data_IF_871027512218
#
_entry.id   IF_871027512218
#
_cell.length_a   1.000
_cell.length_b   1.000
_cell.length_c   1.000
_cell.angle_alpha   90.00
_cell.angle_beta   90.00
_cell.angle_gamma   90.00
#
_symmetry.space_group_name_H-M   'P 1'
#
loop_
_entity.id
_entity.type
_entity.pdbx_description
1 polymer ?
#
# COMPACT_ATOMS: atom_id res chain seq x y z
N UNK A 1 -8.27 29.02 2.03
CA UNK A 1 -9.02 28.08 1.72
C UNK A 1 -8.62 26.79 1.20
N UNK A 2 -7.37 26.62 1.15
CA UNK A 2 -6.09 26.04 0.76
C UNK A 2 -6.55 24.65 2.02
N UNK A 3 -6.08 25.40 3.63
CA UNK A 3 -6.51 24.17 4.47
C UNK A 3 -7.98 23.67 4.64
N UNK A 4 -8.87 23.88 4.65
CA UNK A 4 -10.32 23.66 4.15
C UNK A 4 -10.88 22.50 3.43
N UNK A 5 -9.83 22.85 2.28
CA UNK A 5 -10.18 21.72 1.06
C UNK A 5 -9.28 20.40 1.84
N UNK A 6 -7.96 20.82 2.18
CA UNK A 6 -6.81 19.77 2.67
C UNK A 6 -7.60 18.75 3.58
N UNK A 7 -8.20 19.86 4.55
CA UNK A 7 -9.05 18.74 6.42
C UNK A 7 -9.99 18.49 5.01
N UNK A 8 -10.73 18.80 4.52
CA UNK A 8 -12.10 18.38 4.27
C UNK A 8 -11.75 16.35 3.49
N UNK A 9 -10.50 16.26 2.21
CA UNK A 9 -10.23 15.27 1.92
C UNK A 9 -9.57 14.52 3.08
N UNK A 10 -8.83 14.99 3.73
CA UNK A 10 -8.49 13.93 4.87
C UNK A 10 -9.79 13.42 5.70
N UNK A 11 -10.52 14.00 5.99
CA UNK A 11 -12.26 13.63 6.84
C UNK A 11 -12.82 12.58 6.04
N UNK A 12 -12.27 12.65 4.62
CA UNK A 12 -13.54 12.00 3.75
C UNK A 12 -12.20 10.35 3.25
N UNK A 13 -11.10 11.09 3.70
CA UNK A 13 -10.15 9.54 3.19
C UNK A 13 -10.23 8.69 4.63
N UNK A 14 -10.66 9.53 6.02
CA UNK A 14 -11.05 8.73 7.22
C UNK A 14 -12.03 7.65 7.31
N UNK A 15 -13.41 8.93 6.48
CA UNK A 15 -14.51 8.03 6.90
C UNK A 15 -14.72 6.82 5.87
N UNK A 16 -13.85 6.69 4.57
CA UNK A 16 -13.50 5.58 3.57
C UNK A 16 -12.80 4.99 4.11
N UNK A 17 -11.79 4.66 4.91
CA UNK A 17 -10.80 3.83 5.24
C UNK A 17 -11.77 3.16 6.86
N UNK A 18 -12.10 3.86 7.47
CA UNK A 18 -13.43 3.50 8.30
C UNK A 18 -14.21 2.56 8.41
N UNK A 19 -15.00 3.25 7.27
CA UNK A 19 -16.48 2.38 6.45
C UNK A 19 -15.65 0.81 6.10
N UNK A 20 -14.48 0.90 5.01
CA UNK A 20 -13.71 -0.48 4.42
C UNK A 20 -13.49 -1.49 5.56
N UNK A 21 -13.06 -0.92 6.73
CA UNK A 21 -12.33 -1.79 8.11
C UNK A 21 -14.17 -2.27 8.86
N UNK A 22 -14.95 -1.35 8.93
CA UNK A 22 -15.74 -1.63 9.57
C UNK A 22 -16.94 -2.99 8.68
N UNK A 23 -16.29 -3.07 7.14
CA UNK A 23 -17.63 -3.64 6.35
C UNK A 23 -16.35 -5.16 6.27
N UNK A 24 -15.29 -5.38 6.22
CA UNK A 24 -14.23 -6.44 6.72
C UNK A 24 -14.21 -6.74 7.61
N UNK A 25 -14.42 -6.10 8.77
CA UNK A 25 -14.60 -7.06 10.23
C UNK A 25 -15.71 -7.31 10.49
N UNK A 26 -17.22 -7.28 9.95
CA UNK A 26 -18.24 -8.04 9.64
C UNK A 26 -18.21 -9.42 9.02
N UNK A 27 -17.74 -9.67 7.95
CA UNK A 27 -17.50 -10.36 7.38
C UNK A 27 -18.49 -10.73 6.21
N UNK A 28 -18.80 -9.08 5.88
CA UNK A 28 -20.11 -9.13 4.77
C UNK A 28 -19.16 -8.31 3.26
N UNK A 29 -18.28 -8.54 3.32
CA UNK A 29 -17.41 -7.96 1.98
C UNK A 29 -17.52 -9.14 1.76
N UNK A 30 -18.32 -9.53 0.38
CA UNK A 30 -18.01 -9.95 -1.28
C UNK A 30 -16.78 -9.91 -1.66
N UNK A 31 -15.59 -9.81 -1.92
CA UNK A 31 -14.38 -9.31 -2.70
C UNK A 31 -15.20 -10.04 -4.13
N UNK A 32 -14.58 -8.96 -4.84
CA UNK A 32 -14.52 -9.29 -6.56
C UNK A 32 -13.39 -10.00 -6.95
N UNK A 33 -13.04 -11.33 -6.50
CA UNK A 33 -12.16 -11.68 -7.20
C UNK A 33 -11.75 -12.18 -8.52
N UNK A 34 -10.61 -11.80 -9.10
CA UNK A 34 -10.51 -11.78 -10.64
C UNK A 34 -9.23 -11.89 -11.19
N UNK A 35 -8.74 -12.86 -11.80
CA UNK A 35 -7.48 -12.44 -12.67
C UNK A 35 -7.42 -11.31 -12.67
N UNK A 36 -6.20 -10.16 -12.51
CA UNK A 36 -6.23 -9.04 -12.81
C UNK A 36 -4.59 -8.72 -13.48
N UNK A 37 -4.10 -7.55 -13.95
CA UNK A 37 -2.52 -7.44 -14.43
C UNK A 37 -1.84 -6.71 -13.09
N UNK A 38 -0.73 -6.98 -13.11
CA UNK A 38 -0.28 -5.67 -12.16
C UNK A 38 0.21 -4.51 -12.51
N UNK A 39 0.61 -4.52 -13.47
CA UNK A 39 0.45 -3.39 -14.38
C UNK A 39 -0.08 -2.28 -14.41
N UNK A 40 -1.34 -2.93 -14.94
CA UNK A 40 -2.68 -2.06 -14.82
C UNK A 40 -3.26 -1.41 -13.56
N UNK A 41 -2.75 -2.28 -12.20
CA UNK A 41 -3.44 -1.95 -10.67
C UNK A 41 -1.84 -1.11 -10.45
N UNK A 42 -0.54 -1.13 -10.58
CA UNK A 42 0.52 -0.14 -10.35
C UNK A 42 -0.04 1.02 -10.87
N UNK A 43 -0.59 0.89 -12.28
CA UNK A 43 -0.56 2.39 -13.11
C UNK A 43 -1.34 3.48 -12.29
N UNK A 44 -2.88 2.45 -12.18
CA UNK A 44 -3.88 2.95 -11.42
C UNK A 44 -3.73 3.91 -10.55
N UNK A 45 -3.18 3.46 -9.18
CA UNK A 45 -2.44 3.57 -8.07
C UNK A 45 -1.70 4.48 -8.29
N UNK A 46 -0.58 4.59 -9.46
CA UNK A 46 0.65 6.13 -9.68
C UNK A 46 -0.46 6.94 -9.87
N UNK A 47 -1.96 7.12 -10.64
CA UNK A 47 -2.26 7.96 -11.43
C UNK A 47 -3.24 8.76 -10.09
N UNK A 48 -3.28 8.27 -8.97
CA UNK A 48 -4.04 8.65 -7.94
C UNK A 48 -3.55 9.50 -7.00
N UNK A 49 -2.03 9.22 -6.91
CA UNK A 49 -1.15 9.86 -5.97
C UNK A 49 -0.75 11.12 -5.33
N UNK A 50 -0.53 11.75 -4.34
CA UNK A 50 -0.60 12.85 -3.98
C UNK A 50 0.46 13.52 -4.72
N UNK A 51 -0.36 15.20 -4.61
CA UNK A 51 0.83 16.04 -5.95
C UNK A 51 2.47 16.13 -5.38
N UNK A 52 2.79 15.85 -3.90
CA UNK A 52 3.76 15.54 -3.08
C UNK A 52 4.98 14.26 -3.63
N UNK A 53 4.42 13.10 -4.92
CA UNK A 53 4.86 12.47 -5.52
C UNK A 53 5.92 12.95 -6.38
N UNK A 54 5.60 13.86 -7.11
CA UNK A 54 6.26 14.85 -8.09
C UNK A 54 7.74 15.33 -7.62
N UNK A 55 7.87 15.63 -6.41
CA UNK A 55 9.32 15.61 -5.80
C UNK A 55 9.98 14.13 -4.98
N UNK A 56 9.48 13.42 -5.52
CA UNK A 56 10.27 11.52 -5.21
C UNK A 56 10.75 10.90 -6.79
N UNK A 57 11.21 10.31 -6.86
CA UNK A 57 11.56 9.26 -7.86
C UNK A 57 10.92 7.61 -7.96
N UNK A 58 9.77 7.72 -8.25
CA UNK A 58 9.09 6.80 -7.98
C UNK A 58 9.21 5.85 -9.62
N UNK A 59 9.58 4.39 -9.43
CA UNK A 59 10.04 3.51 -10.40
C UNK A 59 9.22 2.21 -9.95
N UNK A 60 8.91 1.58 -11.54
CA UNK A 60 7.92 0.32 -11.40
C UNK A 60 8.65 -0.84 -12.03
N UNK A 61 8.84 -1.72 -10.89
CA UNK A 61 9.94 -2.67 -11.72
C UNK A 61 9.11 -4.29 -11.70
N UNK A 62 8.35 -4.55 -12.86
CA UNK A 62 7.89 -6.38 -12.97
C UNK A 62 8.63 -6.96 -13.51
N UNK A 63 8.75 -8.28 -13.02
CA UNK A 63 9.34 -9.43 -13.32
C UNK A 63 8.39 -9.86 -15.04
N UNK A 64 7.60 -9.64 -14.94
CA UNK A 64 6.77 -10.23 -16.99
C UNK A 64 5.16 -8.79 -16.62
N UNK A 65 5.39 -7.83 -17.64
CA UNK A 65 4.49 -7.40 -18.09
C UNK A 65 2.68 -8.12 -17.93
N UNK A 66 2.79 -9.45 -17.99
CA UNK A 66 1.66 -10.40 -18.06
C UNK A 66 1.54 -10.55 -16.94
N UNK A 67 2.21 -10.45 -15.36
CA UNK A 67 2.12 -11.00 -13.81
C UNK A 67 0.60 -10.68 -13.98
N UNK A 68 0.20 -11.89 -13.46
CA UNK A 68 -1.51 -11.77 -13.32
C UNK A 68 -1.82 -12.57 -11.17
N UNK A 69 -2.37 -11.72 -11.01
CA UNK A 69 -2.95 -12.46 -9.55
C UNK A 69 -4.44 -12.22 -9.48
N UNK A 70 -5.06 -13.12 -8.49
CA UNK A 70 -6.46 -13.22 -8.31
C UNK A 70 -6.94 -12.21 -6.97
N UNK A 71 -7.31 -11.13 -7.46
CA UNK A 71 -7.67 -10.12 -6.78
C UNK A 71 -8.75 -9.19 -7.56
N UNK A 72 -9.58 -8.06 -6.03
CA UNK A 72 -10.23 -7.60 -6.66
C UNK A 72 -9.55 -6.15 -6.64
N UNK A 73 -9.18 -5.86 -7.78
CA UNK A 73 -8.47 -4.50 -8.38
C UNK A 73 -8.83 -3.20 -7.24
N UNK A 74 -9.68 -2.60 -6.85
CA UNK A 74 -10.11 -1.63 -6.00
C UNK A 74 -8.87 -1.82 -4.98
N UNK A 75 -9.43 -2.66 -4.70
CA UNK A 75 -9.27 -3.04 -2.77
C UNK A 75 -7.73 -2.47 -3.10
N UNK A 76 -7.07 -4.08 -4.09
CA UNK A 76 -5.85 -3.70 -4.13
C UNK A 76 -4.93 -1.72 -4.76
N UNK A 77 -5.26 -1.48 -5.14
CA UNK A 77 -4.99 -0.34 -5.66
C UNK A 77 -4.92 0.96 -4.84
N UNK A 78 -6.02 0.72 -3.82
CA UNK A 78 -6.25 1.26 -2.71
C UNK A 78 -4.75 0.66 -1.30
N UNK A 79 -4.70 -0.31 -1.48
CA UNK A 79 -3.26 -0.69 -0.55
C UNK A 79 -1.88 -0.14 -1.14
N UNK A 80 -2.37 -0.15 -2.77
CA UNK A 80 -0.57 0.08 -2.69
C UNK A 80 -0.39 1.51 -2.84
N UNK A 81 -1.53 2.40 -3.19
CA UNK A 81 -1.73 4.08 -3.12
C UNK A 81 -1.05 4.24 -1.40
N UNK A 82 -1.75 3.36 -0.64
CA UNK A 82 -1.76 3.85 0.55
C UNK A 82 -0.37 3.42 1.12
N UNK A 83 0.68 2.66 0.53
CA UNK A 83 2.01 2.09 0.81
C UNK A 83 2.81 3.00 0.42
N UNK A 84 2.64 3.29 -0.97
CA UNK A 84 3.09 4.68 -1.52
C UNK A 84 2.88 5.79 -0.86
N UNK A 85 2.01 6.30 -0.53
CA UNK A 85 1.69 7.19 0.04
C UNK A 85 2.42 7.50 1.67
N UNK A 86 2.79 6.77 2.25
CA UNK A 86 3.65 6.20 3.20
C UNK A 86 4.86 6.58 3.22
N UNK A 87 5.54 5.93 1.87
CA UNK A 87 6.38 6.27 1.25
C UNK A 87 6.98 7.44 0.99
N UNK A 88 6.00 8.47 0.41
CA UNK A 88 6.43 9.80 0.46
C UNK A 88 6.51 10.84 1.49
N UNK A 89 5.42 10.75 2.49
CA UNK A 89 4.96 10.99 3.84
C UNK A 89 6.32 11.01 4.75
N UNK A 90 6.63 9.57 4.49
CA UNK A 90 8.11 9.69 5.64
C UNK A 90 9.22 9.48 5.35
N UNK A 91 9.49 9.98 3.71
CA UNK A 91 10.92 9.83 3.53
C UNK A 91 11.08 11.68 2.83
N UNK A 92 12.57 11.96 2.93
CA UNK A 92 12.13 13.83 2.36
C UNK A 92 12.34 13.88 0.70
N UNK A 93 11.93 14.82 0.09
CA UNK A 93 11.82 15.28 -0.86
C UNK A 93 13.50 14.52 -1.82
N UNK A 94 13.15 14.25 -2.94
CA UNK A 94 14.82 13.48 -3.98
C UNK A 94 14.69 12.04 -3.45
N UNK A 95 13.86 11.08 -2.29
CA UNK A 95 13.88 9.64 -2.24
C UNK A 95 13.79 8.92 -3.42
N UNK A 96 14.07 7.82 -3.17
CA UNK A 96 13.53 6.46 -4.24
C UNK A 96 12.60 5.47 -3.69
N UNK A 97 11.88 5.73 -4.40
CA UNK A 97 10.39 4.62 -4.07
C UNK A 97 10.23 3.72 -5.01
N UNK A 98 10.56 2.68 -4.77
CA UNK A 98 10.35 1.49 -5.96
C UNK A 98 8.99 0.92 -5.28
N UNK A 99 8.11 0.62 -6.82
CA UNK A 99 6.97 -0.49 -6.47
C UNK A 99 7.57 -2.31 -7.33
N UNK A 100 7.68 -2.98 -7.21
CA UNK A 100 7.77 -4.11 -7.87
C UNK A 100 6.94 -5.32 -7.51
N UNK A 101 6.79 -6.13 -8.27
CA UNK A 101 6.46 -7.28 -8.03
C UNK A 101 6.71 -8.54 -9.06
N UNK A 102 6.98 -9.34 -7.98
CA UNK A 102 7.38 -10.85 -8.95
C UNK A 102 6.78 -12.13 -8.79
N UNK A 103 6.95 -13.24 -9.30
CA UNK A 103 6.24 -14.42 -9.36
C UNK A 103 7.04 -15.45 -8.14
N UNK A 104 6.50 -15.20 -7.22
CA UNK A 104 7.00 -16.54 -5.62
C UNK A 104 5.95 -17.72 -5.66
N UNK A 105 6.59 -18.85 -6.37
CA UNK A 105 5.58 -20.21 -6.84
C UNK A 105 4.25 -19.83 -6.84
N UNK A 106 3.30 -20.40 -5.60
CA UNK A 106 1.50 -20.19 -6.01
C UNK A 106 1.38 -18.87 -6.01
N UNK A 107 2.01 -17.91 -5.42
CA UNK A 107 2.12 -16.52 -4.98
C UNK A 107 2.50 -15.12 -5.92
N UNK A 108 2.01 -14.22 -6.28
CA UNK A 108 2.84 -12.94 -6.33
C UNK A 108 3.26 -12.16 -5.05
N UNK A 109 4.21 -11.75 -5.29
CA UNK A 109 5.08 -11.04 -4.14
C UNK A 109 5.26 -9.11 -4.50
N UNK A 110 4.65 -8.57 -4.33
CA UNK A 110 4.64 -7.32 -4.62
C UNK A 110 5.30 -6.36 -2.97
N UNK A 111 6.35 -5.28 -3.64
CA UNK A 111 7.01 -4.52 -2.70
C UNK A 111 7.07 -3.43 -2.94
N UNK A 112 6.45 -2.64 -1.76
CA UNK A 112 7.34 -0.76 -2.23
C UNK A 112 8.00 -0.73 -1.01
N UNK A 113 9.03 -0.21 -1.76
CA UNK A 113 10.52 0.12 -0.95
C UNK A 113 10.74 1.37 -0.89
N UNK A 114 11.25 2.43 0.24
CA UNK A 114 12.18 3.69 0.21
C UNK A 114 13.10 3.39 0.82
N UNK A 115 14.22 4.21 0.69
CA UNK A 115 15.43 4.74 1.15
C UNK A 115 15.43 5.86 1.86
N UNK A 116 14.20 5.94 3.14
CA UNK A 116 14.00 6.54 4.34
C UNK A 116 14.75 6.48 4.96
N UNK A 117 13.97 6.89 6.32
CA UNK A 117 14.85 6.27 7.52
C UNK A 117 15.12 5.17 8.10
N UNK A 118 13.88 4.27 7.62
CA UNK A 118 13.84 2.79 8.05
C UNK A 118 12.93 3.42 9.07
N UNK A 119 12.12 1.86 9.69
CA UNK A 119 11.21 1.83 11.03
C UNK A 119 12.10 0.96 11.88
N UNK A 120 12.00 1.72 13.04
CA UNK A 120 12.32 0.86 14.28
C UNK A 120 11.87 -0.64 14.48
N UNK A 121 12.60 -1.27 15.02
CA UNK A 121 12.59 -2.80 15.26
C UNK A 121 11.03 -3.00 16.07
N UNK A 122 11.13 -2.48 17.58
CA UNK A 122 10.32 -1.96 17.95
C UNK A 122 8.41 -1.96 17.85
N UNK A 123 8.53 -1.30 16.22
CA UNK A 123 7.80 -0.87 15.81
C UNK A 123 7.24 -1.27 14.64
N UNK A 124 7.45 -2.30 13.81
CA UNK A 124 7.46 -2.96 12.95
C UNK A 124 6.29 -3.45 13.23
N UNK A 125 6.00 -4.37 14.61
CA UNK A 125 4.80 -5.29 14.55
C UNK A 125 3.46 -4.64 14.63
N UNK A 126 3.88 -3.13 15.23
CA UNK A 126 3.04 -2.77 15.48
C UNK A 126 2.55 -1.13 14.92
N UNK A 127 3.05 -1.37 13.72
CA UNK A 127 2.55 -0.15 12.66
C UNK A 127 1.55 -0.70 11.60
N UNK A 128 0.68 -1.65 11.95
CA UNK A 128 -0.49 -2.68 11.57
C UNK A 128 -1.71 -2.59 12.44
N UNK A 129 -1.08 -2.02 13.57
CA UNK A 129 -1.92 -1.70 14.59
C UNK A 129 -2.97 -0.77 14.51
N UNK A 130 -4.27 -0.87 14.40
CA UNK A 130 -5.54 0.32 14.11
C UNK A 130 -4.78 1.46 15.28
N UNK A 131 -4.70 2.93 14.97
CA UNK A 131 -4.42 4.22 15.50
C UNK A 131 -2.52 4.26 15.87
N UNK A 132 -2.21 3.26 15.79
CA UNK A 132 -0.49 3.40 15.71
C UNK A 132 0.32 3.95 14.92
N UNK A 133 0.58 5.60 15.52
CA UNK A 133 1.90 6.25 14.93
C UNK A 133 2.31 6.04 15.68
N UNK A 134 3.94 6.15 14.75
CA UNK A 134 5.55 5.99 15.25
C UNK A 134 6.04 7.03 15.70
N UNK A 135 5.44 8.09 15.37
CA UNK A 135 5.89 9.18 15.85
C UNK A 135 5.18 10.39 16.52
N UNK A 136 5.29 10.38 17.75
CA UNK A 136 4.16 11.36 18.72
C UNK A 136 5.03 12.70 18.50
N UNK A 137 6.33 13.41 17.88
CA UNK A 137 7.07 14.32 18.28
C UNK A 137 7.17 14.91 17.21
N UNK A 138 6.54 15.23 15.65
CA UNK A 138 6.55 16.20 14.30
C UNK A 138 4.94 16.85 14.86
N UNK A 139 5.26 17.95 15.01
CA UNK A 139 4.06 19.14 15.53
C UNK A 139 3.42 19.75 14.06
N UNK A 140 3.38 18.96 13.13
CA UNK A 140 2.72 19.17 11.76
C UNK A 140 1.78 18.85 11.86
N UNK A 141 0.63 19.30 11.29
CA UNK A 141 -0.83 19.02 11.40
C UNK A 141 -1.06 17.88 10.23
N UNK A 142 -0.52 17.49 9.87
CA UNK A 142 -0.78 16.50 8.92
C UNK A 142 -0.37 14.64 9.82
N UNK A 143 -0.94 14.60 10.68
CA UNK A 143 -1.24 13.54 11.66
C UNK A 143 -2.08 12.02 10.57
N UNK A 144 -1.03 11.21 10.38
CA UNK A 144 -2.73 9.88 9.71
C UNK A 144 -2.68 9.51 11.03
N UNK A 145 -3.97 9.23 10.75
CA UNK A 145 -4.90 8.14 11.96
C UNK A 145 -4.11 6.73 12.53
N UNK A 146 -3.33 6.74 11.43
CA UNK A 146 -2.97 5.05 11.88
C UNK A 146 -3.68 4.07 11.39
N UNK A 147 -4.45 4.52 10.22
CA UNK A 147 -5.80 3.35 10.04
C UNK A 147 -5.22 2.88 8.59
N UNK A 148 -3.98 3.53 7.79
CA UNK A 148 -3.74 3.53 6.58
C UNK A 148 -2.89 1.37 6.36
N UNK A 149 -2.25 1.33 7.03
CA UNK A 149 -1.53 0.23 7.50
C UNK A 149 -2.59 -1.04 7.66
N UNK A 150 -3.47 -1.10 9.15
CA UNK A 150 -4.55 -1.45 9.07
C UNK A 150 -5.19 -2.05 8.32
N UNK A 151 -5.67 -0.84 7.82
CA UNK A 151 -6.73 -1.03 6.32
C UNK A 151 -5.73 -2.22 5.25
N UNK A 152 -4.20 -1.70 5.09
CA UNK A 152 -3.72 -2.68 3.89
C UNK A 152 -3.61 -4.43 4.47
N UNK A 153 -3.72 -4.17 5.68
CA UNK A 153 -3.21 -6.21 6.33
C UNK A 153 -4.61 -5.93 6.19
N UNK A 154 -6.17 -5.54 6.51
CA UNK A 154 -7.32 -6.53 6.59
C UNK A 154 -7.97 -6.37 5.04
N UNK A 155 -7.27 -5.90 4.09
CA UNK A 155 -7.40 -5.97 2.42
C UNK A 155 -6.76 -7.19 2.15
N UNK A 156 -5.22 -7.27 2.35
CA UNK A 156 -4.68 -8.27 1.92
C UNK A 156 -4.97 -9.61 2.89
N UNK A 157 -5.25 -9.77 4.16
CA UNK A 157 -5.77 -11.06 4.69
C UNK A 157 -7.17 -11.71 4.35
N UNK A 158 -8.00 -10.34 4.05
CA UNK A 158 -9.17 -11.22 3.18
C UNK A 158 -8.53 -11.88 1.80
N UNK A 159 -7.69 -11.07 0.99
CA UNK A 159 -7.18 -11.76 0.08
C UNK A 159 -6.74 -13.20 0.27
N UNK A 160 -6.50 -13.79 1.17
CA UNK A 160 -5.60 -14.97 1.57
C UNK A 160 -3.87 -14.46 1.25
N UNK A 161 -3.57 -13.40 1.42
CA UNK A 161 -2.13 -12.87 1.20
C UNK A 161 -1.69 -12.60 3.22
N UNK A 162 -0.08 -12.42 2.51
CA UNK A 162 -0.04 -11.61 4.00
C UNK A 162 0.82 -9.97 3.86
N UNK A 163 0.84 -9.23 4.64
CA UNK A 163 1.68 -8.11 4.51
C UNK A 163 2.61 -8.06 5.79
N UNK A 164 3.98 -7.91 5.62
CA UNK A 164 5.13 -7.53 6.27
C UNK A 164 6.13 -5.90 5.63
N UNK A 165 6.73 -6.01 6.92
CA UNK A 165 7.44 -4.64 6.67
C UNK A 165 9.15 -5.31 6.92
N UNK A 166 10.26 -5.03 6.22
CA UNK A 166 11.26 -5.31 6.60
C UNK A 166 12.48 -4.07 6.00
N UNK A 167 13.55 -3.98 6.86
CA UNK A 167 15.00 -3.05 6.26
C UNK A 167 15.05 -3.11 5.22
N UNK A 168 14.85 -1.69 4.07
CA UNK A 168 15.87 -1.58 3.40
C UNK A 168 17.44 -1.49 3.14
N UNK A 169 18.21 -2.02 2.50
CA UNK A 169 19.91 -2.16 2.60
C UNK A 169 19.99 -0.78 1.16
N UNK A 170 20.92 0.03 2.04
CA UNK A 170 21.78 0.38 3.04
C UNK A 170 20.70 1.28 4.15
N UNK A 171 19.67 1.24 4.08
CA UNK A 171 18.68 1.98 4.99
C UNK A 171 17.59 2.41 4.43
N UNK A 172 16.33 2.36 4.54
CA UNK A 172 15.08 2.59 4.41
C UNK A 172 14.01 1.42 4.43
N UNK A 173 12.64 1.39 4.22
CA UNK A 173 11.89 -0.01 4.45
C UNK A 173 10.99 -0.39 3.06
N UNK A 174 10.93 -1.55 3.25
CA UNK A 174 10.51 -2.25 2.75
C UNK A 174 9.44 -2.71 2.94
N UNK A 175 8.23 -2.71 2.35
CA UNK A 175 6.71 -3.48 2.50
C UNK A 175 6.11 -4.19 1.65
N UNK A 176 6.18 -5.84 2.08
CA UNK A 176 5.97 -6.46 1.36
C UNK A 176 4.67 -7.06 1.08
N UNK A 177 4.18 -7.57 0.15
CA UNK A 177 2.49 -8.30 0.44
C UNK A 177 2.11 -9.35 -0.80
N UNK A 178 1.63 -10.47 -0.38
CA UNK A 178 1.40 -11.36 -1.44
C UNK A 178 0.47 -11.86 -1.59
N UNK A 179 -0.27 -12.12 -2.68
CA UNK A 179 -2.12 -12.42 -3.65
C UNK A 179 -1.04 -13.54 -4.15
N UNK A 180 -2.40 -14.17 -4.44
CA UNK A 180 -2.66 -15.83 -5.42
C UNK A 180 -2.24 -15.40 -6.63
N UNK A 181 -0.94 -15.85 -7.17
CA UNK A 181 -0.68 -15.69 -8.58
C UNK A 181 -1.97 -16.13 -9.24
N UNK A 182 -2.28 -15.91 -10.44
CA UNK A 182 -3.13 -16.15 -11.55
C UNK A 182 -2.42 -17.24 -12.69
N UNK A 183 -3.41 -18.23 -12.70
CA UNK A 183 -2.86 -19.16 -13.90
C UNK A 183 -3.64 -18.43 -15.04
N UNK A 184 -2.56 -17.94 -15.92
CA UNK A 184 -3.21 -17.79 -17.58
C UNK A 184 -3.86 -19.49 -18.10
N UNK A 185 -4.61 -19.88 -18.06
CA UNK A 185 -5.39 -20.49 -18.66
C UNK A 185 -5.53 -19.99 -20.72
N UNK A 186 -4.36 -20.82 -21.17
CA UNK A 186 -3.99 -20.35 -22.70
C UNK A 186 -5.11 -21.63 -23.07
N UNK A 187 -6.17 -20.95 -23.85
CA UNK A 187 -7.32 -22.44 -24.87
C UNK A 187 -6.41 -22.06 -25.75
N UNK A 188 -5.95 -23.29 -26.36
CA UNK A 188 -5.80 -23.58 -27.37
C UNK A 188 -6.83 -23.82 -28.40
#
# INVERSE_FOLDING_TARGET
>A
YRSIYDDSMWLINLVENLLSLTRMGNGSVSLNIRPELLDEVFHEALSHLDRNAEQHHISVELEDDLLMADMDARLIVQVVINLVNNAIKYTPAGSHISLSAVRAGPFVQVEVSDDGPGIADSAKQKIFDMFYTADNSRGDGRRGLGLGLSLCRSIITAHGGEISVQDHQPHGSVFRFTLRASEVKMYE
#
